data_IF_449919413157
#
_entry.id   IF_449919413157
#
_cell.length_a   1.000
_cell.length_b   1.000
_cell.length_c   1.000
_cell.angle_alpha   90.00
_cell.angle_beta   90.00
_cell.angle_gamma   90.00
#
_symmetry.space_group_name_H-M   'P 1'
#
loop_
_entity.id
_entity.type
_entity.pdbx_description
1 polymer ?
#
# COMPACT_ATOMS: atom_id res chain seq x y z
N UNK A 1 -20.99 -28.14 25.82
CA UNK A 1 -20.58 -27.68 24.16
C UNK A 1 -19.29 -29.42 24.97
N UNK A 2 -19.18 -29.89 24.59
CA UNK A 2 -17.91 -31.04 24.58
C UNK A 2 -16.39 -30.52 23.55
N UNK A 3 -15.38 -31.53 24.44
CA UNK A 3 -14.18 -31.12 23.47
C UNK A 3 -14.46 -32.08 21.97
N UNK A 4 -15.12 -32.99 22.25
CA UNK A 4 -15.56 -33.56 21.01
C UNK A 4 -16.45 -32.99 20.19
N UNK A 5 -17.31 -31.99 20.53
CA UNK A 5 -18.37 -31.14 19.59
C UNK A 5 -17.12 -29.66 19.03
N UNK A 6 -16.63 -29.41 19.71
CA UNK A 6 -15.67 -28.27 19.51
C UNK A 6 -14.92 -28.51 18.39
N UNK A 7 -14.12 -29.89 18.55
CA UNK A 7 -13.71 -30.57 17.41
C UNK A 7 -14.05 -30.89 16.22
N UNK A 8 -15.19 -31.49 15.75
CA UNK A 8 -16.33 -31.49 15.06
C UNK A 8 -16.34 -29.70 14.26
N UNK A 9 -16.96 -29.45 14.90
CA UNK A 9 -16.89 -27.72 14.58
C UNK A 9 -16.00 -27.17 13.78
N UNK A 10 -14.93 -27.01 14.31
CA UNK A 10 -13.55 -26.71 13.95
C UNK A 10 -13.58 -27.53 12.67
N UNK A 11 -13.22 -28.55 11.95
CA UNK A 11 -13.25 -29.20 11.17
C UNK A 11 -14.43 -28.81 9.98
N UNK A 12 -15.82 -29.09 10.57
CA UNK A 12 -16.81 -28.39 9.24
C UNK A 12 -16.18 -26.90 9.21
N UNK A 13 -15.54 -26.06 9.88
CA UNK A 13 -15.32 -24.88 9.47
C UNK A 13 -13.92 -24.69 8.64
N UNK A 14 -13.04 -25.04 8.95
CA UNK A 14 -11.36 -25.37 7.56
C UNK A 14 -11.97 -26.24 6.45
N UNK A 15 -13.17 -27.23 6.89
CA UNK A 15 -13.82 -27.65 4.98
C UNK A 15 -14.65 -27.12 4.65
N UNK A 16 -15.19 -25.92 5.08
CA UNK A 16 -16.08 -24.72 4.52
C UNK A 16 -14.88 -24.00 3.38
N UNK A 17 -13.74 -23.23 4.20
CA UNK A 17 -12.66 -22.82 4.16
C UNK A 17 -12.06 -23.32 2.74
N UNK A 18 -12.30 -24.35 3.13
CA UNK A 18 -11.24 -25.01 1.62
C UNK A 18 -11.94 -24.79 0.60
N UNK A 19 -13.60 -25.58 0.82
CA UNK A 19 -13.91 -25.30 -0.18
C UNK A 19 -14.35 -24.03 -1.31
N UNK A 20 -14.10 -22.97 -0.53
CA UNK A 20 -14.42 -21.81 -0.95
C UNK A 20 -13.06 -21.49 -1.46
N UNK A 21 -12.26 -21.39 -0.92
CA UNK A 21 -10.29 -21.40 -1.29
C UNK A 21 -10.54 -22.43 -2.82
N UNK A 22 -11.25 -23.14 -3.02
CA UNK A 22 -10.92 -24.04 -4.59
C UNK A 22 -11.93 -23.06 -5.32
N UNK A 23 -13.58 -22.62 -5.20
CA UNK A 23 -14.05 -22.05 -5.46
C UNK A 23 -13.43 -21.05 -6.25
N UNK A 24 -13.40 -20.23 -5.60
CA UNK A 24 -11.85 -19.00 -6.04
C UNK A 24 -11.03 -19.15 -6.83
N UNK A 25 -10.30 -20.36 -6.46
CA UNK A 25 -8.79 -20.47 -7.77
C UNK A 25 -9.63 -20.79 -8.69
N UNK A 26 -11.06 -21.65 -9.06
CA UNK A 26 -11.59 -22.28 -10.29
C UNK A 26 -12.19 -21.33 -10.99
N UNK A 27 -12.72 -20.25 -10.22
CA UNK A 27 -13.51 -18.86 -11.21
C UNK A 27 -12.72 -17.90 -11.22
N UNK A 28 -11.42 -17.43 -10.90
CA UNK A 28 -10.36 -16.21 -11.22
C UNK A 28 -9.11 -16.88 -11.32
N UNK A 29 -9.07 -18.22 -11.84
CA UNK A 29 -8.20 -18.47 -12.31
C UNK A 29 -6.63 -18.43 -12.11
N UNK A 30 -6.93 -18.29 -10.28
CA UNK A 30 -5.44 -17.98 -9.49
C UNK A 30 -4.81 -19.06 -9.18
N UNK A 31 -3.11 -19.28 -9.89
CA UNK A 31 -2.77 -19.86 -9.53
C UNK A 31 -2.21 -19.72 -8.07
N UNK A 32 -2.00 -20.79 -6.95
CA UNK A 32 -1.35 -20.10 -5.70
C UNK A 32 -0.95 -21.67 -5.44
N UNK A 33 0.57 -21.53 -4.99
CA UNK A 33 1.60 -22.21 -4.44
C UNK A 33 1.21 -22.15 -2.73
N UNK A 34 0.13 -23.30 -2.81
CA UNK A 34 -0.36 -23.84 -1.56
C UNK A 34 -0.20 -25.02 -1.10
N UNK A 35 0.99 -25.17 0.08
CA UNK A 35 0.71 -26.23 0.66
C UNK A 35 -0.40 -26.93 1.01
N UNK A 36 -1.11 -27.41 0.22
CA UNK A 36 -2.66 -28.02 0.79
C UNK A 36 -3.02 -28.89 1.30
N UNK A 37 -1.71 -29.79 1.89
CA UNK A 37 -1.68 -31.15 2.54
C UNK A 37 -1.26 -30.60 3.94
N UNK A 38 -1.17 -29.44 4.58
CA UNK A 38 -1.69 -28.50 5.58
C UNK A 38 -3.05 -28.82 5.96
N UNK A 39 -3.68 -28.49 5.16
CA UNK A 39 -5.46 -28.90 5.55
C UNK A 39 -5.91 -30.91 5.76
N UNK A 40 -5.39 -31.30 4.75
CA UNK A 40 -5.36 -33.04 5.41
C UNK A 40 -5.14 -33.26 6.74
N UNK A 41 -4.55 -32.63 7.48
CA UNK A 41 -4.37 -32.89 8.51
C UNK A 41 -5.45 -32.18 9.43
N UNK A 42 -6.43 -31.91 8.95
CA UNK A 42 -7.64 -31.38 10.03
C UNK A 42 -8.33 -33.06 10.19
N UNK A 43 -8.08 -33.40 11.39
CA UNK A 43 -8.74 -34.29 11.31
C UNK A 43 -9.52 -34.82 12.84
N UNK A 44 -10.23 -36.14 12.79
CA UNK A 44 -10.42 -36.30 14.08
C UNK A 44 -9.93 -36.50 15.57
N UNK A 45 -8.93 -36.45 15.38
CA UNK A 45 -7.69 -37.13 16.06
C UNK A 45 -7.05 -36.05 16.53
N UNK A 46 -7.10 -34.61 15.30
CA UNK A 46 -6.25 -33.59 15.88
C UNK A 46 -6.32 -32.73 17.04
N UNK A 47 -5.46 -32.29 17.96
CA UNK A 47 -5.70 -31.53 18.95
C UNK A 47 -6.24 -30.64 18.58
N UNK A 48 -6.96 -29.75 19.60
CA UNK A 48 -7.70 -28.44 19.77
C UNK A 48 -7.03 -27.29 19.18
N UNK A 49 -5.52 -27.27 19.71
CA UNK A 49 -4.91 -26.18 19.64
C UNK A 49 -3.92 -26.31 17.82
N UNK A 50 -3.58 -27.45 17.08
CA UNK A 50 -3.27 -27.69 16.05
C UNK A 50 -4.37 -27.81 15.11
N UNK A 51 -6.13 -27.49 15.68
CA UNK A 51 -6.69 -27.19 14.37
C UNK A 51 -7.19 -25.60 14.61
N UNK A 52 -6.64 -25.09 15.82
CA UNK A 52 -6.88 -23.77 15.50
C UNK A 52 -5.95 -23.02 14.54
N UNK A 53 -4.48 -23.31 14.88
CA UNK A 53 -3.70 -23.22 13.91
C UNK A 53 -4.08 -23.57 12.07
N UNK A 54 -4.12 -24.60 11.91
CA UNK A 54 -5.11 -24.94 10.61
C UNK A 54 -5.89 -23.78 10.39
N UNK A 55 -7.31 -23.61 11.33
CA UNK A 55 -8.41 -22.85 10.66
C UNK A 55 -7.84 -21.17 10.41
N UNK A 56 -7.14 -20.81 11.81
CA UNK A 56 -6.10 -19.54 11.60
C UNK A 56 -5.54 -19.14 9.94
N UNK A 57 -4.52 -20.87 9.89
CA UNK A 57 -3.82 -20.65 8.43
C UNK A 57 -4.83 -20.31 7.25
N UNK A 58 -5.56 -21.18 7.24
CA UNK A 58 -7.09 -21.38 6.05
C UNK A 58 -7.77 -19.93 5.69
N UNK A 59 -7.95 -18.86 7.10
CA UNK A 59 -8.67 -18.10 6.73
C UNK A 59 -7.31 -16.92 6.23
N UNK A 60 -5.82 -16.71 6.55
CA UNK A 60 -5.44 -16.14 6.21
C UNK A 60 -4.72 -16.46 4.80
N UNK A 61 -5.02 -17.67 4.02
CA UNK A 61 -5.17 -17.63 2.22
C UNK A 61 -6.48 -17.06 2.27
N UNK A 62 -7.63 -17.45 2.78
CA UNK A 62 -8.86 -17.05 2.03
C UNK A 62 -8.86 -15.64 1.46
N UNK A 63 -8.51 -14.93 2.85
CA UNK A 63 -8.25 -13.22 3.22
C UNK A 63 -7.08 -13.16 1.65
N UNK A 64 -6.01 -13.21 1.94
CA UNK A 64 -4.91 -13.33 0.39
C UNK A 64 -5.74 -13.76 -0.98
N UNK A 65 -6.24 -14.82 -1.56
CA UNK A 65 -6.39 -14.81 -2.55
C UNK A 65 -7.66 -14.22 -2.98
N UNK A 66 -8.39 -13.73 -1.82
CA UNK A 66 -10.13 -12.47 -1.71
C UNK A 66 -9.37 -11.80 -2.52
N UNK A 67 -8.22 -10.87 -1.61
CA UNK A 67 -7.85 -9.85 -1.97
C UNK A 67 -7.19 -9.75 -3.11
N UNK A 68 -6.08 -10.93 -3.62
CA UNK A 68 -6.01 -10.78 -5.42
C UNK A 68 -7.15 -11.22 -6.32
N UNK A 69 -7.85 -11.69 -5.67
CA UNK A 69 -9.41 -11.99 -6.70
C UNK A 69 -9.81 -10.55 -6.69
N UNK A 70 -10.12 -9.49 -6.20
CA UNK A 70 -10.76 -8.45 -5.74
C UNK A 70 -9.79 -6.97 -6.35
N UNK A 71 -8.26 -7.18 -6.06
CA UNK A 71 -7.53 -6.77 -7.14
C UNK A 71 -7.87 -6.43 -8.71
N UNK A 72 -8.14 -7.92 -8.93
CA UNK A 72 -8.61 -7.73 -10.79
C UNK A 72 -10.24 -6.64 -10.90
N UNK A 73 -10.50 -7.01 -9.72
CA UNK A 73 -11.81 -5.99 -10.46
C UNK A 73 -12.05 -4.40 -9.92
N UNK A 74 -11.01 -4.64 -9.07
CA UNK A 74 -10.43 -2.66 -9.38
C UNK A 74 -9.98 -2.03 -10.13
N UNK A 75 -9.58 -3.02 -11.20
CA UNK A 75 -9.21 -2.34 -12.92
C UNK A 75 -10.15 -2.24 -13.95
N UNK A 76 -11.85 -2.67 -13.25
CA UNK A 76 -12.86 -2.18 -14.10
C UNK A 76 -13.22 -0.57 -14.04
N UNK A 77 -14.01 -0.27 -14.50
CA UNK A 77 -14.37 1.26 -15.04
C UNK A 77 -15.20 1.48 -13.91
N UNK A 78 -16.09 1.02 -13.35
CA UNK A 78 -17.08 0.74 -12.07
C UNK A 78 -16.22 1.24 -11.22
N UNK A 79 -15.17 -0.24 -10.57
CA UNK A 79 -14.11 0.60 -9.52
C UNK A 79 -13.67 1.22 -9.13
N UNK A 80 -12.84 1.78 -10.06
CA UNK A 80 -12.27 3.04 -10.90
C UNK A 80 -13.29 4.34 -10.32
N UNK A 81 -14.57 4.53 -11.37
CA UNK A 81 -15.39 5.77 -10.46
C UNK A 81 -16.18 5.90 -9.30
N UNK A 82 -15.69 4.72 -8.95
CA UNK A 82 -16.74 4.63 -7.00
C UNK A 82 -15.24 4.73 -6.49
N UNK A 83 -13.74 4.15 -6.96
CA UNK A 83 -13.02 5.24 -5.79
C UNK A 83 -12.49 6.64 -5.80
N UNK A 84 -12.61 6.63 -7.51
CA UNK A 84 -12.66 7.74 -7.85
C UNK A 84 -13.60 9.17 -6.83
N UNK A 85 -14.53 8.72 -6.21
CA UNK A 85 -16.14 9.18 -5.51
C UNK A 85 -15.16 9.01 -3.99
N UNK A 86 -14.55 8.03 -3.87
CA UNK A 86 -14.38 7.85 -2.28
C UNK A 86 -13.20 8.67 -2.08
N UNK A 87 -12.40 9.23 -2.67
CA UNK A 87 -11.14 10.04 -2.67
C UNK A 87 -11.69 11.06 -2.25
N UNK A 88 -13.16 11.81 -3.63
CA UNK A 88 -13.24 12.95 -3.11
C UNK A 88 -14.35 12.99 -1.56
N UNK A 89 -14.80 11.97 -1.02
CA UNK A 89 -15.11 11.82 -0.12
C UNK A 89 -14.36 12.35 0.71
N UNK A 90 -13.07 11.79 0.84
CA UNK A 90 -11.84 11.77 1.65
C UNK A 90 -11.73 13.11 2.13
N UNK A 91 -10.93 14.07 0.44
CA UNK A 91 -11.06 15.41 0.39
C UNK A 91 -11.95 15.87 1.21
N UNK A 92 -13.26 16.10 0.91
CA UNK A 92 -14.55 16.80 1.36
C UNK A 92 -14.57 16.29 3.37
N UNK A 93 -14.18 15.40 3.92
CA UNK A 93 -14.02 14.87 4.94
C UNK A 93 -15.51 14.22 5.40
N UNK A 94 -15.71 13.80 4.54
CA UNK A 94 -17.19 13.56 4.53
C UNK A 94 -16.94 11.92 4.69
N UNK A 95 -17.79 10.98 5.35
CA UNK A 95 -18.42 10.19 5.92
C UNK A 95 -19.21 9.39 4.20
N UNK A 96 -18.30 8.15 4.04
CA UNK A 96 -18.85 6.98 2.94
C UNK A 96 -20.78 6.77 3.13
N UNK A 97 -21.03 6.02 2.13
CA UNK A 97 -22.25 5.53 2.54
C UNK A 97 -22.52 4.25 3.34
N UNK A 98 -21.47 3.87 3.47
CA UNK A 98 -21.48 2.83 4.42
C UNK A 98 -20.74 3.67 6.04
N UNK A 99 -21.61 3.07 6.87
CA UNK A 99 -21.35 3.82 7.91
C UNK A 99 -20.59 3.51 8.90
N UNK A 100 -19.61 1.91 8.54
CA UNK A 100 -19.09 1.35 9.14
C UNK A 100 -16.79 2.31 8.77
N UNK A 101 -17.24 2.95 7.38
CA UNK A 101 -15.96 3.26 6.79
C UNK A 101 -15.89 4.73 6.83
N UNK A 102 -14.97 4.82 8.26
CA UNK A 102 -14.93 6.11 8.81
C UNK A 102 -13.47 6.57 8.09
N UNK A 103 -13.57 7.73 8.37
CA UNK A 103 -12.55 8.53 6.82
C UNK A 103 -10.99 8.60 6.63
N UNK A 104 -10.35 7.90 7.96
CA UNK A 104 -9.00 7.17 8.17
C UNK A 104 -9.46 5.81 6.75
N UNK A 105 -9.95 4.96 7.47
CA UNK A 105 -10.04 3.37 6.67
C UNK A 105 -10.68 3.85 5.21
N UNK A 106 -11.85 4.62 5.29
CA UNK A 106 -12.16 5.15 3.75
C UNK A 106 -10.61 5.42 2.77
N UNK A 107 -9.80 6.39 3.38
CA UNK A 107 -8.67 6.85 2.53
C UNK A 107 -7.85 5.75 2.13
N UNK A 108 -7.13 4.81 3.27
CA UNK A 108 -6.46 3.53 3.21
C UNK A 108 -7.66 2.52 2.19
N UNK A 109 -8.52 2.14 2.43
CA UNK A 109 -9.10 1.36 1.29
C UNK A 109 -9.36 2.15 -0.30
N UNK A 110 -9.26 2.99 -0.13
CA UNK A 110 -9.88 4.31 -1.44
C UNK A 110 -8.22 3.86 -2.26
N UNK A 111 -7.01 4.21 -1.45
CA UNK A 111 -5.90 4.36 -1.50
C UNK A 111 -5.30 2.26 -1.91
N UNK A 112 -5.54 1.39 -1.67
CA UNK A 112 -5.52 0.38 -2.04
C UNK A 112 -6.24 0.09 -3.43
N UNK A 113 -7.58 0.25 -3.10
CA UNK A 113 -8.31 0.10 -4.35
C UNK A 113 -7.91 0.66 -5.75
N UNK A 114 -7.22 2.43 -5.39
CA UNK A 114 -6.36 2.90 -6.94
C UNK A 114 -5.08 2.18 -7.29
N UNK A 115 -3.99 1.55 -6.64
CA UNK A 115 -2.94 1.11 -6.44
C UNK A 115 -3.63 -0.01 -6.99
N UNK A 116 -4.37 -1.20 -6.75
CA UNK A 116 -4.58 -2.22 -7.75
C UNK A 116 -5.48 -1.69 -8.85
N UNK A 117 -6.21 -0.87 -8.99
CA UNK A 117 -7.18 -0.14 -10.50
C UNK A 117 -5.80 0.02 -11.74
N UNK A 118 -4.94 0.83 -10.91
CA UNK A 118 -3.11 1.32 -11.58
C UNK A 118 -2.54 0.12 -12.38
N UNK A 119 -2.83 -1.11 -11.30
CA UNK A 119 -2.17 -2.93 -11.59
C UNK A 119 -0.83 -2.99 -10.86
N UNK A 120 -1.34 -2.08 -9.86
CA UNK A 120 -0.37 -2.91 -9.04
C UNK A 120 -0.23 -4.04 -8.15
N UNK A 121 0.78 -4.82 -7.83
CA UNK A 121 0.78 -6.13 -7.03
C UNK A 121 0.52 -5.60 -5.44
N UNK A 122 -0.13 -6.13 -4.65
CA UNK A 122 -0.03 -5.83 -3.48
C UNK A 122 0.47 -7.00 -2.46
N UNK A 123 1.51 -6.97 -1.52
CA UNK A 123 1.79 -8.24 -1.10
C UNK A 123 1.06 -8.26 0.02
N UNK A 124 0.98 -9.84 0.47
CA UNK A 124 0.27 -10.45 1.57
C UNK A 124 0.70 -9.62 2.89
N UNK A 125 -0.23 -8.98 3.89
CA UNK A 125 -0.08 -8.30 5.02
C UNK A 125 0.17 -6.86 4.56
N UNK A 126 0.05 -6.38 3.83
CA UNK A 126 0.18 -5.05 3.53
C UNK A 126 -1.11 -4.68 3.18
N UNK A 127 -1.75 -3.50 3.17
CA UNK A 127 -2.88 -2.33 3.44
C UNK A 127 -4.03 -2.58 4.22
N UNK A 128 -5.24 -2.44 4.05
CA UNK A 128 -6.25 -2.33 5.05
C UNK A 128 -6.36 -4.02 5.39
N UNK A 129 -6.66 -4.11 6.57
CA UNK A 129 -7.05 -5.68 7.25
C UNK A 129 -8.70 -5.75 6.25
N UNK A 130 -8.54 -7.02 5.74
CA UNK A 130 -9.85 -6.92 5.01
C UNK A 130 -11.03 -8.37 5.94
N UNK A 131 -11.95 -7.94 5.38
CA UNK A 131 -12.89 -9.56 5.70
C UNK A 131 -12.41 -10.85 5.68
N UNK A 132 -12.88 -12.09 5.79
CA UNK A 132 -12.41 -13.24 5.68
C UNK A 132 -12.51 -13.33 3.68
N UNK A 133 -13.44 -13.01 3.69
CA UNK A 133 -13.76 -13.39 2.49
C UNK A 133 -12.43 -12.21 1.08
N UNK A 134 -11.77 -11.33 1.93
CA UNK A 134 -10.91 -10.34 1.39
C UNK A 134 -11.35 -9.56 0.37
N UNK A 135 -12.84 -8.73 0.59
CA UNK A 135 -13.70 -8.15 -0.25
C UNK A 135 -14.07 -6.72 0.37
N UNK A 136 -14.03 -6.43 1.59
CA UNK A 136 -14.32 -5.33 2.67
C UNK A 136 -13.31 -5.24 3.62
N UNK A 137 -12.90 -4.07 3.61
CA UNK A 137 -11.90 -3.67 4.96
C UNK A 137 -12.88 -3.49 6.22
N UNK A 138 -12.26 -3.97 7.39
CA UNK A 138 -12.24 -4.35 8.20
C UNK A 138 -11.81 -3.06 9.03
N UNK A 139 -10.66 -2.99 8.93
CA UNK A 139 -9.64 -1.85 9.87
C UNK A 139 -8.43 -1.25 8.88
N UNK A 140 -8.02 -0.65 9.67
CA UNK A 140 -6.81 -0.02 9.23
C UNK A 140 -5.50 -0.91 9.00
N UNK A 141 -4.62 -0.42 8.20
CA UNK A 141 -3.29 -1.12 8.24
C UNK A 141 -2.74 -1.19 9.76
N UNK A 142 -2.09 -2.25 10.23
CA UNK A 142 -1.34 -2.08 11.68
C UNK A 142 -0.11 -0.94 11.73
N UNK A 143 -0.33 -0.27 12.68
CA UNK A 143 1.03 0.96 12.85
C UNK A 143 2.47 0.32 13.13
N UNK A 144 2.89 -0.61 12.62
CA UNK A 144 4.40 -1.18 12.50
C UNK A 144 5.04 -1.50 11.56
N UNK A 145 4.09 -1.22 10.12
CA UNK A 145 4.59 -1.48 8.84
C UNK A 145 3.95 -0.16 8.39
N UNK A 146 4.15 0.24 6.96
CA UNK A 146 3.47 0.92 6.17
C UNK A 146 2.06 0.28 5.96
N UNK A 147 1.25 1.32 5.74
CA UNK A 147 -0.19 1.57 5.15
C UNK A 147 -0.17 0.50 4.34
N UNK A 148 0.80 0.95 2.95
CA UNK A 148 0.17 -0.43 1.69
C UNK A 148 1.85 -0.42 0.71
N UNK A 149 2.19 -1.52 0.34
CA UNK A 149 3.10 -1.41 -0.69
C UNK A 149 2.43 -1.73 -1.85
N UNK A 150 2.77 -0.85 -2.85
CA UNK A 150 2.63 -1.59 -4.26
C UNK A 150 3.88 -1.88 -4.93
N UNK A 151 3.92 -2.75 -5.50
CA UNK A 151 4.75 -3.50 -6.22
C UNK A 151 4.45 -3.48 -7.88
N UNK A 152 5.12 -2.46 -8.75
CA UNK A 152 4.83 -2.81 -10.39
C UNK A 152 5.97 -3.34 -10.84
N UNK A 153 5.88 -3.86 -12.15
CA UNK A 153 7.33 -4.66 -12.72
C UNK A 153 8.37 -3.79 -12.49
N UNK A 154 8.30 -2.63 -12.81
CA UNK A 154 9.35 -1.39 -12.71
C UNK A 154 9.98 -0.80 -11.55
N UNK A 155 9.04 -0.41 -10.57
CA UNK A 155 9.38 0.09 -9.37
C UNK A 155 8.42 -0.63 -8.18
N UNK A 156 8.73 -0.05 -6.48
CA UNK A 156 7.90 -0.26 -5.57
C UNK A 156 7.67 0.40 -4.78
N UNK A 157 6.45 1.06 -4.34
CA UNK A 157 5.89 2.01 -3.83
C UNK A 157 5.32 1.62 -2.27
N UNK A 158 6.22 2.51 -1.17
CA UNK A 158 5.92 2.35 0.17
C UNK A 158 4.93 3.67 0.29
N UNK A 159 3.51 3.23 0.53
CA UNK A 159 2.69 3.99 0.69
C UNK A 159 1.84 4.37 1.96
N UNK A 160 1.93 5.52 2.04
CA UNK A 160 1.53 6.09 3.40
C UNK A 160 0.62 6.97 3.51
N UNK A 161 -0.38 6.99 4.40
CA UNK A 161 -1.58 8.12 4.07
C UNK A 161 -2.14 8.69 5.28
N UNK A 162 -2.88 9.85 5.41
CA UNK A 162 -2.85 9.84 6.60
C UNK A 162 -4.38 11.52 6.19
N UNK A 163 -4.83 11.73 7.36
CA UNK A 163 -5.61 13.03 7.39
C UNK A 163 -5.58 13.77 8.45
N UNK A 164 -4.56 13.24 9.57
CA UNK A 164 -4.09 13.94 9.89
C UNK A 164 -3.34 15.32 9.73
N UNK A 165 -3.47 16.23 10.29
CA UNK A 165 -3.10 17.95 9.50
C UNK A 165 -2.46 18.43 10.63
N UNK A 166 -1.88 19.77 10.31
CA UNK A 166 -0.80 20.40 10.92
C UNK A 166 0.31 20.32 11.94
N UNK A 167 0.25 20.37 13.22
CA UNK A 167 1.39 19.82 14.14
C UNK A 167 1.27 18.21 14.50
N UNK A 168 -0.14 17.16 14.46
CA UNK A 168 -0.29 16.25 14.94
C UNK A 168 0.33 15.58 13.62
N UNK A 169 0.18 16.18 12.09
CA UNK A 169 0.81 14.91 11.19
C UNK A 169 2.22 14.72 11.28
N UNK A 170 3.20 16.04 11.64
CA UNK A 170 4.53 15.93 11.87
C UNK A 170 4.68 14.84 13.00
N UNK A 171 4.35 14.86 13.84
CA UNK A 171 4.42 14.33 15.01
C UNK A 171 3.89 13.04 15.09
N UNK A 172 3.03 12.26 13.94
CA UNK A 172 2.55 11.10 13.83
C UNK A 172 3.45 10.53 12.60
N UNK A 173 3.39 11.38 11.90
CA UNK A 173 4.12 10.77 10.11
C UNK A 173 5.29 11.02 9.83
N UNK A 174 6.26 11.77 10.33
CA UNK A 174 7.71 12.41 10.46
C UNK A 174 8.69 11.08 10.66
N UNK A 175 9.02 10.73 11.60
CA UNK A 175 9.78 9.38 11.66
C UNK A 175 9.03 7.81 11.12
N UNK A 176 7.50 7.31 11.64
CA UNK A 176 7.33 6.07 10.78
C UNK A 176 7.59 6.02 9.28
N UNK A 177 7.12 7.11 8.65
CA UNK A 177 7.08 7.20 7.44
C UNK A 177 8.52 7.13 7.14
N UNK A 178 9.78 7.48 7.17
CA UNK A 178 10.78 7.54 6.66
C UNK A 178 11.59 6.22 6.84
N UNK A 179 11.09 5.86 8.08
CA UNK A 179 11.72 4.17 8.42
C UNK A 179 11.32 3.47 8.09
N UNK A 180 9.81 3.24 7.68
CA UNK A 180 8.79 2.00 6.85
C UNK A 180 9.95 1.91 5.28
N UNK A 181 9.93 3.49 4.95
CA UNK A 181 10.59 3.54 3.40
C UNK A 181 12.12 3.01 3.52
N UNK A 182 12.83 3.61 4.24
CA UNK A 182 13.89 2.79 4.98
C UNK A 182 14.05 1.05 5.17
N UNK A 183 13.39 0.36 5.75
CA UNK A 183 12.97 -0.65 6.24
C UNK A 183 12.59 -1.09 4.53
N UNK A 184 11.76 -0.67 3.76
CA UNK A 184 11.21 -1.74 2.61
C UNK A 184 12.64 -1.56 1.44
N UNK A 185 12.97 -0.66 1.53
CA UNK A 185 14.25 -0.24 0.55
C UNK A 185 15.57 -1.51 1.27
N UNK A 186 15.69 -1.71 2.28
CA UNK A 186 16.84 -2.59 2.57
C UNK A 186 16.43 -4.03 2.28
N UNK A 187 15.03 -4.27 2.87
CA UNK A 187 14.22 -5.64 2.77
C UNK A 187 14.21 -6.23 1.35
N UNK A 188 14.04 -5.25 0.18
CA UNK A 188 13.82 -5.37 -1.27
C UNK A 188 15.30 -6.01 -1.70
N UNK A 189 16.44 -5.18 -0.93
CA UNK A 189 17.50 -5.01 -1.17
C UNK A 189 18.51 -6.78 -1.17
N UNK A 190 17.68 -7.14 0.12
CA UNK A 190 17.98 -7.98 0.68
C UNK A 190 17.51 -9.51 -0.14
N UNK A 191 16.30 -8.93 -0.63
CA UNK A 191 15.74 -10.22 -1.35
C UNK A 191 16.56 -10.33 -2.96
N UNK A 192 17.41 -9.35 -3.16
CA UNK A 192 18.56 -9.27 -4.51
C UNK A 192 17.09 -8.74 -5.59
N UNK A 193 15.91 -7.75 -5.33
CA UNK A 193 15.58 -7.02 -5.60
C UNK A 193 15.80 -6.48 -6.44
N UNK A 194 16.26 -6.08 -7.95
CA UNK A 194 16.37 -4.92 -8.56
C UNK A 194 15.68 -3.48 -8.63
N UNK A 195 14.26 -3.69 -8.33
CA UNK A 195 13.36 -2.61 -8.99
C UNK A 195 13.78 -1.59 -7.66
N UNK A 196 13.75 -0.31 -7.89
CA UNK A 196 13.65 0.98 -7.09
C UNK A 196 12.66 1.00 -5.75
N UNK A 197 13.05 1.67 -4.67
CA UNK A 197 12.07 1.73 -3.54
C UNK A 197 11.65 2.95 -3.82
N UNK A 198 10.38 3.73 -3.65
CA UNK A 198 10.37 5.16 -3.20
C UNK A 198 9.31 4.84 -2.46
N UNK A 199 9.16 6.25 -1.43
CA UNK A 199 8.03 6.26 -1.00
C UNK A 199 7.25 7.06 -1.62
N UNK A 200 5.39 6.80 -1.51
CA UNK A 200 4.52 8.13 -1.68
C UNK A 200 3.81 8.71 -0.60
N UNK A 201 3.42 9.63 -0.11
CA UNK A 201 2.77 10.15 1.12
C UNK A 201 1.89 10.91 0.57
N UNK A 202 0.60 10.13 1.19
CA UNK A 202 -0.82 11.01 0.76
C UNK A 202 -1.57 11.61 1.56
N UNK A 203 -1.79 12.90 1.81
CA UNK A 203 -2.29 13.42 2.68
C UNK A 203 -3.46 14.27 2.75
N UNK A 204 -4.40 14.38 2.75
CA UNK A 204 -5.63 15.45 2.96
C UNK A 204 -5.27 16.96 2.83
N UNK A 205 -4.26 17.42 3.66
CA UNK A 205 -3.37 18.69 3.88
C UNK A 205 -2.02 18.39 4.05
N UNK A 206 -1.22 19.00 3.30
CA UNK A 206 0.48 18.66 3.66
C UNK A 206 0.96 19.40 4.37
N UNK A 207 1.86 19.20 5.94
CA UNK A 207 2.35 19.79 6.63
C UNK A 207 4.27 20.00 6.02
N UNK A 208 4.02 21.18 6.31
CA UNK A 208 5.69 22.12 5.87
C UNK A 208 6.59 21.52 6.81
N UNK A 209 6.60 20.67 7.76
CA UNK A 209 7.56 20.51 8.66
C UNK A 209 7.65 18.71 8.93
N UNK A 210 7.02 18.33 8.03
CA UNK A 210 6.78 16.80 7.73
C UNK A 210 7.78 16.92 6.11
N UNK A 211 7.34 17.38 5.22
CA UNK A 211 8.27 18.38 4.00
C UNK A 211 9.48 18.70 4.39
N UNK A 212 9.69 19.33 4.88
CA UNK A 212 11.02 19.51 5.82
C UNK A 212 11.80 18.52 5.97
N UNK A 213 11.06 17.66 6.89
CA UNK A 213 11.91 16.34 7.39
C UNK A 213 12.28 15.36 6.43
N UNK A 214 10.95 15.74 4.84
CA UNK A 214 11.32 14.43 4.27
C UNK A 214 12.69 14.68 3.10
N UNK A 215 12.85 16.22 2.90
CA UNK A 215 13.93 17.01 2.52
C UNK A 215 15.31 16.60 2.74
N UNK A 216 15.23 16.63 4.32
CA UNK A 216 16.19 16.16 5.15
C UNK A 216 16.76 14.72 4.45
N UNK A 217 15.72 13.99 4.35
CA UNK A 217 15.96 12.23 4.35
C UNK A 217 16.43 12.11 2.58
N UNK A 218 16.21 13.04 1.70
CA UNK A 218 16.29 13.33 0.36
C UNK A 218 17.60 13.60 -0.11
N UNK A 219 18.20 14.89 0.97
CA UNK A 219 19.41 15.54 -0.21
C UNK A 219 20.88 15.90 0.83
N UNK A 220 20.20 15.60 2.81
CA UNK A 220 20.76 15.51 3.30
C UNK A 220 21.70 14.74 4.60
N UNK A 221 20.74 14.00 4.61
CA UNK A 221 20.79 12.58 5.74
C UNK A 221 20.81 11.24 5.56
N UNK A 222 21.04 10.68 4.96
CA UNK A 222 21.12 8.75 4.55
C UNK A 222 20.46 8.19 5.77
N UNK A 223 19.46 7.61 5.67
CA UNK A 223 19.07 7.00 6.56
C UNK A 223 19.85 5.51 6.91
N UNK A 224 19.90 5.39 8.54
CA UNK A 224 21.17 4.16 9.02
C UNK A 224 20.39 3.28 8.76
N UNK A 225 19.10 2.80 8.27
CA UNK A 225 18.59 1.54 8.11
C UNK A 225 19.04 1.11 7.04
N UNK A 226 19.60 1.67 5.71
CA UNK A 226 19.43 1.33 4.33
C UNK A 226 20.65 2.21 3.79
N UNK A 227 21.49 2.60 4.96
CA UNK A 227 22.31 3.53 4.56
C UNK A 227 22.66 4.53 3.05
N UNK A 228 20.91 4.94 2.70
CA UNK A 228 21.07 5.67 1.57
C UNK A 228 20.18 6.81 1.86
N UNK A 229 19.91 7.65 0.69
CA UNK A 229 18.63 8.85 0.57
C UNK A 229 17.68 8.20 0.64
N UNK A 230 16.32 8.90 0.81
CA UNK A 230 14.55 8.05 0.65
C UNK A 230 14.16 9.11 -0.39
N UNK A 231 13.66 8.51 -1.48
CA UNK A 231 12.51 9.17 -2.14
C UNK A 231 11.19 8.91 -1.90
N UNK A 232 10.89 10.18 -1.45
CA UNK A 232 9.44 10.40 -0.71
C UNK A 232 8.24 11.42 -1.33
N UNK A 233 7.70 11.51 -2.39
CA UNK A 233 6.14 12.18 -2.75
C UNK A 233 5.53 12.45 -2.14
N UNK A 234 5.26 13.69 -1.35
CA UNK A 234 4.60 14.19 -0.99
C UNK A 234 3.40 14.47 -1.71
N UNK A 235 1.86 14.14 -1.27
CA UNK A 235 0.86 15.22 -2.62
C UNK A 235 -0.37 14.73 -1.85
N UNK A 236 -1.16 15.49 -1.97
CA UNK A 236 -2.71 16.23 -1.76
C UNK A 236 -3.71 14.67 -2.12
N UNK A 237 -4.67 14.32 -1.31
CA UNK A 237 -5.25 13.09 -1.68
C UNK A 237 -6.32 13.92 -3.14
N UNK A 238 -6.20 14.91 -3.15
CA UNK A 238 -6.34 15.71 -4.73
C UNK A 238 -5.76 15.41 -5.55
N UNK A 239 -4.40 15.41 -5.76
CA UNK A 239 -3.10 14.96 -6.61
C UNK A 239 -3.62 13.66 -6.83
N UNK A 240 -3.30 12.61 -5.85
CA UNK A 240 -3.39 11.36 -6.08
C UNK A 240 -4.83 10.71 -6.96
N UNK A 241 -6.16 11.70 -6.86
CA UNK A 241 -7.37 11.49 -7.49
C UNK A 241 -7.34 11.89 -8.86
N UNK A 242 -6.70 12.65 -9.43
CA UNK A 242 -5.98 13.24 -10.56
C UNK A 242 -5.16 12.97 -11.31
N UNK A 243 -4.46 11.58 -10.83
CA UNK A 243 -2.95 10.69 -11.10
C UNK A 243 -4.09 9.62 -11.72
N UNK A 244 -4.72 8.77 -10.95
CA UNK A 244 -6.10 7.69 -10.86
C UNK A 244 -6.58 8.31 -12.23
N UNK A 245 -7.13 9.09 -12.14
CA UNK A 245 -8.22 9.65 -13.42
C UNK A 245 -7.30 9.89 -14.86
N UNK A 246 -6.26 10.05 -14.49
CA UNK A 246 -5.32 10.28 -15.74
C UNK A 246 -4.89 9.15 -16.25
N UNK A 247 -4.42 8.13 -15.31
CA UNK A 247 -4.43 6.77 -15.60
C UNK A 247 -5.38 5.84 -16.41
N UNK A 248 -6.56 5.64 -15.78
CA UNK A 248 -8.03 5.26 -15.98
C UNK A 248 -8.20 5.93 -17.59
N UNK A 249 -8.29 7.34 -17.81
CA UNK A 249 -8.07 8.01 -18.95
C UNK A 249 -7.06 6.98 -20.32
N UNK A 250 -5.97 6.58 -19.64
CA UNK A 250 -4.50 6.15 -20.24
C UNK A 250 -3.97 7.28 -21.08
N UNK A 251 -4.18 8.41 -20.30
CA UNK A 251 -2.57 9.39 -20.27
C UNK A 251 -1.36 9.27 -19.67
N UNK A 252 -1.30 8.13 -18.63
CA UNK A 252 -0.54 7.60 -17.92
C UNK A 252 -0.29 6.71 -17.70
N UNK A 253 0.81 6.08 -18.23
CA UNK A 253 1.16 4.78 -18.00
C UNK A 253 2.35 5.02 -16.35
N UNK A 254 1.35 4.10 -15.50
CA UNK A 254 1.76 4.23 -14.12
C UNK A 254 3.41 3.45 -13.86
N UNK A 255 3.44 2.32 -14.23
CA UNK A 255 4.69 2.05 -13.63
C UNK A 255 5.75 2.45 -14.20
N UNK A 256 5.89 3.04 -16.16
CA UNK A 256 7.10 3.89 -15.94
C UNK A 256 7.32 5.36 -16.00
N UNK A 257 5.94 6.19 -15.89
CA UNK A 257 6.07 7.58 -15.48
C UNK A 257 6.62 7.31 -13.45
N UNK A 258 6.23 6.72 -12.99
CA UNK A 258 6.98 6.62 -11.52
C UNK A 258 8.30 6.26 -11.79
N UNK A 259 8.72 5.64 -12.42
CA UNK A 259 10.17 4.69 -12.51
C UNK A 259 11.13 6.02 -13.02
N UNK A 260 10.47 6.64 -14.54
CA UNK A 260 11.22 7.51 -14.66
C UNK A 260 11.57 9.15 -13.44
N UNK A 261 10.03 9.07 -13.09
CA UNK A 261 9.93 10.02 -11.87
C UNK A 261 11.00 10.32 -10.74
N UNK A 262 11.19 8.36 -10.50
CA UNK A 262 12.62 8.03 -9.83
C UNK A 262 13.60 8.54 -10.16
N UNK A 263 13.83 8.40 -11.28
CA UNK A 263 15.12 8.65 -12.27
C UNK A 263 15.83 10.01 -12.18
N UNK A 264 14.66 10.85 -12.46
CA UNK A 264 14.40 11.86 -12.57
C UNK A 264 15.33 12.87 -11.60
N UNK A 265 14.62 12.35 -9.99
CA UNK A 265 14.69 12.61 -8.96
C UNK A 265 16.04 12.47 -8.33
N UNK A 266 16.60 11.53 -8.49
CA UNK A 266 18.18 10.49 -8.60
C UNK A 266 18.88 11.85 -8.97
N UNK A 267 18.95 12.09 -10.16
CA UNK A 267 19.12 12.91 -11.07
C UNK A 267 19.41 14.47 -10.02
N UNK A 268 18.15 14.54 -10.05
CA UNK A 268 18.43 16.35 -9.51
C UNK A 268 18.98 16.27 -8.23
N UNK A 269 19.33 15.46 -7.18
CA UNK A 269 19.59 15.11 -6.17
C UNK A 269 21.09 15.37 -6.80
N UNK A 270 21.57 14.35 -7.47
CA UNK A 270 23.14 14.49 -7.53
C UNK A 270 23.66 15.78 -8.22
N UNK A 271 22.78 16.37 -9.25
CA UNK A 271 23.29 17.49 -9.56
C UNK A 271 23.20 18.34 -8.86
N UNK A 272 22.34 18.52 -7.70
CA UNK A 272 22.12 19.43 -6.47
C UNK A 272 23.30 19.43 -5.57
N UNK A 273 24.55 18.25 -5.97
CA UNK A 273 25.56 17.92 -4.85
C UNK A 273 26.36 19.36 -5.87
N UNK A 274 26.65 20.45 -4.23
CA UNK A 274 27.83 21.22 -4.48
C UNK A 274 29.20 20.71 -4.27
N UNK A 275 30.06 21.53 -5.44
CA UNK A 275 31.24 21.39 -5.43
C UNK A 275 32.28 21.64 -4.39
N UNK A 276 31.49 22.91 -3.72
CA UNK A 276 32.72 23.39 -2.55
C UNK A 276 32.72 22.63 -0.86
N UNK A 277 30.72 22.19 -0.60
CA UNK A 277 30.38 21.62 0.37
C UNK A 277 30.57 19.85 0.20
N UNK A 278 30.32 19.60 -1.04
CA UNK A 278 30.49 18.13 -1.17
C UNK A 278 29.05 17.62 -0.42
N UNK A 279 27.97 18.40 -0.57
CA UNK A 279 26.46 17.86 -0.03
C UNK A 279 25.49 18.56 -1.00
N UNK A 280 24.29 18.19 -1.05
CA UNK A 280 23.04 18.52 -1.80
C UNK A 280 23.08 19.93 -1.04
N UNK A 281 22.70 20.88 -1.82
CA UNK A 281 22.34 22.50 -1.85
C UNK A 281 20.70 22.46 -1.83
N UNK A 282 20.17 21.89 -2.42
CA UNK A 282 18.77 21.92 -2.97
C UNK A 282 17.95 22.48 -1.80
N UNK A 283 17.47 23.74 -1.65
CA UNK A 283 16.56 24.27 -0.79
C UNK A 283 15.04 24.22 -0.74
N UNK A 284 14.19 24.33 0.26
CA UNK A 284 13.25 23.86 1.01
C UNK A 284 11.68 23.92 -0.12
N UNK A 285 12.24 25.53 -0.92
CA UNK A 285 11.20 26.04 -1.54
C UNK A 285 11.88 25.73 -3.35
N UNK A 286 12.85 25.43 -3.43
CA UNK A 286 13.16 24.90 -4.44
C UNK A 286 12.79 22.76 -4.96
N UNK A 287 12.55 22.34 -3.88
CA UNK A 287 12.39 21.03 -3.46
C UNK A 287 11.03 20.60 -3.91
N UNK A 288 9.81 21.39 -2.72
CA UNK A 288 8.51 21.47 -3.16
C UNK A 288 8.27 21.90 -3.98
N UNK A 289 8.81 23.32 -4.72
CA UNK A 289 8.54 23.38 -6.68
C UNK A 289 8.12 22.75 -7.57
N UNK A 290 9.59 21.51 -7.46
CA UNK A 290 9.74 20.95 -8.33
C UNK A 290 8.73 19.71 -8.06
N UNK A 291 8.90 18.63 -6.91
CA UNK A 291 7.92 18.30 -6.39
C UNK A 291 6.51 18.23 -6.95
N UNK A 292 5.73 19.49 -6.67
CA UNK A 292 4.92 20.20 -7.19
C UNK A 292 4.60 19.85 -8.85
N UNK A 293 5.32 20.58 -9.51
CA UNK A 293 5.83 19.79 -11.02
C UNK A 293 5.67 18.87 -11.62
N UNK A 294 6.45 18.20 -10.79
CA UNK A 294 6.62 16.95 -11.03
C UNK A 294 4.76 15.88 -10.60
N UNK A 295 4.53 15.97 -9.65
CA UNK A 295 2.97 16.33 -9.58
C UNK A 295 2.06 16.01 -10.13
N UNK A 296 2.35 17.47 -10.41
CA UNK A 296 1.20 18.23 -11.67
C UNK A 296 1.67 17.55 -13.03
N UNK A 297 2.64 17.11 -13.65
CA UNK A 297 3.10 16.35 -14.83
C UNK A 297 2.37 15.15 -15.02
N UNK A 298 1.90 14.15 -14.06
CA UNK A 298 1.46 13.10 -13.63
C UNK A 298 0.14 13.34 -13.53
N UNK A 299 -0.57 14.15 -13.01
CA UNK A 299 -2.00 14.21 -13.66
C UNK A 299 -2.41 14.44 -14.76
N UNK A 300 -1.66 15.30 -15.83
CA UNK A 300 -1.69 16.03 -16.90
C UNK A 300 -1.35 14.91 -18.32
N UNK A 301 -0.74 13.75 -17.79
CA UNK A 301 0.05 12.96 -18.75
C UNK A 301 0.89 13.66 -19.36
N UNK A 302 1.60 14.21 -18.59
CA UNK A 302 2.87 15.31 -19.44
C UNK A 302 4.17 14.34 -18.79
#
# INVERSE_FOLDING_TARGET
>A
MSEEEERKKKIAEIAEEVEKLKELQKTKGIEIQMDLDVFSKARPDTSLQDLSGIAEKSREYLQQIGKQAYSEEMKTEEAIDETLKMLSNVEANAKWKEPYLEVNLLLEWATYRAFCGMGAEVPPGYGPLLNTDGTEPIFTAPGDKPDLIAEFDSIVLVVEETISSGSRQYESEGEPVTRHVAQAVKDYREREDARPVMGVFIARELNNNVLDYFLVHFSRHKHWICDDFLFIIPMEVSDFRGILKASAEGHLQIPEAIAELYSELNQWRDEGICSECETCCILYEQWVSEIDELVDGLKTGQ
#
